data_IF_007776360968
#
_entry.id   IF_007776360968
#
_cell.length_a   1.000
_cell.length_b   1.000
_cell.length_c   1.000
_cell.angle_alpha   90.00
_cell.angle_beta   90.00
_cell.angle_gamma   90.00
#
_symmetry.space_group_name_H-M   'P 1'
#
loop_
_entity.id
_entity.type
_entity.pdbx_description
1 polymer ?
#
# COMPACT_ATOMS: atom_id res chain seq x y z
N UNK A 1 69.35 -71.81 -24.18
CA UNK A 1 68.81 -71.44 -22.80
C UNK A 1 67.87 -70.24 -22.55
N UNK A 2 66.84 -70.42 -22.30
CA UNK A 2 65.98 -69.34 -22.20
C UNK A 2 65.71 -69.00 -20.68
N UNK A 3 65.43 -67.65 -20.63
CA UNK A 3 64.01 -67.73 -19.59
C UNK A 3 63.24 -66.55 -20.07
N UNK A 4 61.79 -66.30 -20.64
CA UNK A 4 60.11 -66.34 -19.48
C UNK A 4 60.58 -64.82 -19.68
N UNK A 5 60.04 -64.18 -20.06
CA UNK A 5 58.93 -62.62 -20.47
C UNK A 5 57.62 -63.00 -18.84
N UNK A 6 57.47 -62.72 -17.76
CA UNK A 6 56.58 -62.61 -16.71
C UNK A 6 55.79 -60.91 -17.36
N UNK A 7 54.49 -61.28 -17.65
CA UNK A 7 53.41 -60.13 -17.78
C UNK A 7 52.97 -60.14 -16.58
N UNK A 8 53.00 -58.75 -15.77
CA UNK A 8 52.13 -58.86 -14.67
C UNK A 8 50.79 -57.92 -14.78
N UNK A 9 49.61 -58.80 -14.91
CA UNK A 9 48.62 -58.31 -14.71
C UNK A 9 47.61 -57.29 -13.58
N UNK A 10 47.62 -56.47 -14.00
CA UNK A 10 47.05 -55.51 -12.26
C UNK A 10 45.41 -56.51 -11.96
N UNK A 11 45.10 -56.97 -11.01
CA UNK A 11 44.19 -57.37 -10.29
C UNK A 11 42.57 -56.52 -10.72
N UNK A 12 41.63 -56.74 -11.40
CA UNK A 12 40.38 -56.36 -11.74
C UNK A 12 39.60 -55.74 -10.93
N UNK A 13 40.22 -55.99 -9.51
CA UNK A 13 39.57 -54.73 -8.35
C UNK A 13 39.79 -53.85 -7.87
N UNK A 14 40.73 -53.07 -8.72
CA UNK A 14 41.32 -51.62 -8.42
C UNK A 14 40.66 -50.89 -9.48
N UNK A 15 39.90 -51.08 -10.71
CA UNK A 15 39.49 -50.59 -11.58
C UNK A 15 37.40 -49.78 -10.60
N UNK A 16 37.08 -51.30 -10.39
CA UNK A 16 35.74 -51.18 -9.76
C UNK A 16 35.55 -50.49 -8.94
N UNK A 17 36.59 -49.83 -8.03
CA UNK A 17 36.42 -49.02 -6.79
C UNK A 17 36.70 -47.84 -7.35
N UNK A 18 37.60 -46.96 -8.30
CA UNK A 18 37.55 -46.10 -8.82
C UNK A 18 36.08 -45.58 -9.66
N UNK A 19 35.93 -46.29 -10.41
CA UNK A 19 34.62 -46.24 -11.22
C UNK A 19 32.90 -45.73 -10.24
N UNK A 20 33.33 -47.11 -9.13
CA UNK A 20 32.15 -46.73 -7.67
C UNK A 20 32.57 -45.67 -7.29
N UNK A 21 33.44 -45.39 -7.10
CA UNK A 21 33.88 -43.70 -6.08
C UNK A 21 33.28 -42.48 -7.45
N UNK A 22 33.53 -42.48 -8.53
CA UNK A 22 33.24 -41.89 -9.84
C UNK A 22 32.07 -41.51 -9.45
N UNK A 23 30.95 -42.59 -9.76
CA UNK A 23 29.57 -42.78 -9.77
C UNK A 23 28.86 -41.77 -8.54
N UNK A 24 29.72 -41.81 -7.18
CA UNK A 24 28.94 -41.62 -6.05
C UNK A 24 29.60 -40.12 -6.03
N UNK A 25 30.70 -39.69 -6.56
CA UNK A 25 30.67 -38.21 -6.62
C UNK A 25 29.93 -37.72 -7.39
N UNK A 26 29.43 -38.26 -8.93
CA UNK A 26 28.31 -37.47 -9.66
C UNK A 26 27.33 -37.68 -9.02
N UNK A 27 27.16 -38.70 -8.18
CA UNK A 27 25.25 -38.82 -7.83
C UNK A 27 25.29 -37.64 -6.66
N UNK A 28 26.42 -37.20 -5.96
CA UNK A 28 26.12 -36.11 -4.75
C UNK A 28 26.35 -34.86 -6.07
N UNK A 29 27.12 -34.69 -6.78
CA UNK A 29 26.85 -34.14 -7.24
C UNK A 29 25.44 -33.24 -8.36
N UNK A 30 24.53 -34.37 -8.84
CA UNK A 30 23.19 -34.01 -9.28
C UNK A 30 22.21 -33.89 -8.55
N UNK A 31 22.07 -34.17 -6.18
CA UNK A 31 21.40 -33.71 -6.15
C UNK A 31 21.28 -32.44 -4.95
N UNK A 32 21.96 -31.56 -5.30
CA UNK A 32 21.83 -29.97 -5.32
C UNK A 32 20.91 -29.53 -6.07
N UNK A 33 19.61 -29.94 -6.97
CA UNK A 33 18.83 -29.65 -7.37
C UNK A 33 17.72 -28.67 -6.04
N UNK A 34 17.97 -27.89 -6.02
CA UNK A 34 17.09 -27.52 -4.42
C UNK A 34 16.01 -27.35 -5.17
N UNK A 35 14.89 -28.59 -5.42
CA UNK A 35 13.63 -28.16 -5.32
C UNK A 35 13.30 -26.91 -4.44
N UNK A 36 12.73 -25.46 -4.81
CA UNK A 36 12.10 -24.47 -4.59
C UNK A 36 10.84 -24.86 -4.62
N UNK A 37 10.43 -25.22 -2.92
CA UNK A 37 9.19 -25.53 -3.03
C UNK A 37 8.28 -24.74 -3.31
N UNK A 38 7.36 -25.19 -4.36
CA UNK A 38 6.21 -24.35 -4.77
C UNK A 38 4.96 -23.75 -3.87
N UNK A 39 4.82 -22.57 -3.00
CA UNK A 39 4.58 -21.91 -1.89
C UNK A 39 3.50 -22.25 -2.39
N UNK A 40 2.53 -22.82 -2.11
CA UNK A 40 1.08 -22.97 -2.29
C UNK A 40 0.43 -22.14 -1.41
N UNK A 41 -0.22 -20.96 -1.76
CA UNK A 41 -1.43 -20.21 -0.91
C UNK A 41 -2.54 -21.22 -0.97
N UNK A 42 -3.22 -21.30 -0.06
CA UNK A 42 -4.60 -21.80 -0.13
C UNK A 42 -5.64 -20.60 -0.87
N UNK A 43 -6.92 -21.03 -0.76
CA UNK A 43 -7.85 -19.87 -1.22
C UNK A 43 -8.27 -19.25 0.14
N UNK A 44 -8.75 -17.91 -0.80
CA UNK A 44 -9.28 -16.99 0.51
C UNK A 44 -9.94 -17.68 1.37
N UNK A 45 -10.36 -17.05 2.88
CA UNK A 45 -11.14 -18.05 3.40
C UNK A 45 -12.82 -17.51 2.94
N UNK A 46 -13.88 -17.61 3.31
CA UNK A 46 -14.93 -17.30 3.46
C UNK A 46 -15.67 -16.06 3.79
N UNK A 47 -15.80 -15.10 3.38
CA UNK A 47 -16.27 -14.48 4.50
C UNK A 47 -17.94 -13.65 4.20
N UNK A 48 -18.46 -13.44 5.32
CA UNK A 48 -20.07 -13.31 5.58
C UNK A 48 -20.25 -12.13 5.54
N UNK A 49 -20.17 -11.00 4.55
CA UNK A 49 -19.76 -9.59 3.76
C UNK A 49 -21.03 -9.76 2.29
N UNK A 50 -21.24 -8.67 2.26
CA UNK A 50 -21.68 -7.88 1.11
C UNK A 50 -21.06 -7.56 -0.20
N UNK A 51 -19.87 -7.20 0.69
CA UNK A 51 -18.44 -7.02 -0.18
C UNK A 51 -17.08 -6.81 1.12
N UNK A 52 -16.01 -6.66 0.32
CA UNK A 52 -14.94 -6.56 1.04
C UNK A 52 -13.66 -6.78 0.08
N UNK A 53 -12.38 -6.24 0.61
CA UNK A 53 -11.30 -5.97 0.09
C UNK A 53 -10.28 -6.07 1.26
N UNK A 54 -8.97 -6.90 1.00
CA UNK A 54 -8.10 -6.53 2.05
C UNK A 54 -6.84 -6.26 0.86
N UNK A 55 -6.19 -5.37 1.10
CA UNK A 55 -4.75 -4.69 0.46
C UNK A 55 -3.59 -4.80 1.40
N UNK A 56 -2.39 -4.72 0.91
CA UNK A 56 -1.51 -4.24 1.15
C UNK A 56 -1.25 -2.92 1.60
N UNK A 57 -1.04 -1.90 2.80
CA UNK A 57 -1.38 -0.73 2.99
C UNK A 57 0.07 0.17 2.03
N UNK A 58 1.08 -0.85 1.96
CA UNK A 58 2.01 0.12 1.62
C UNK A 58 2.23 0.10 0.03
N UNK A 59 1.69 -1.36 -0.63
CA UNK A 59 2.35 -1.32 -2.32
C UNK A 59 0.62 -1.19 -2.86
N UNK A 60 -0.33 -1.37 -1.85
CA UNK A 60 -1.56 -1.35 -2.62
C UNK A 60 -2.13 -2.39 -3.55
N UNK A 61 -1.28 -3.10 -3.67
CA UNK A 61 -1.45 -4.57 -3.86
C UNK A 61 -3.12 -5.62 -2.61
N UNK A 62 -3.78 -5.84 -4.24
CA UNK A 62 -4.88 -6.46 -3.62
C UNK A 62 -4.85 -8.16 -3.05
N UNK A 63 -5.01 -8.28 -1.95
CA UNK A 63 -4.83 -9.77 -1.59
C UNK A 63 -5.93 -10.26 -2.00
N UNK A 64 -7.09 -10.28 -1.42
CA UNK A 64 -8.76 -10.75 -1.53
C UNK A 64 -9.48 -9.41 -2.01
N UNK A 65 -10.66 -9.87 -2.39
CA UNK A 65 -11.43 -9.10 -3.04
C UNK A 65 -12.99 -9.98 -3.41
N UNK A 66 -14.13 -9.35 -2.85
CA UNK A 66 -15.08 -9.86 -3.65
C UNK A 66 -16.15 -8.56 -3.85
N UNK A 67 -17.00 -8.07 -4.48
CA UNK A 67 -17.77 -7.22 -4.79
C UNK A 67 -16.80 -5.89 -4.53
N UNK A 68 -15.80 -5.65 -4.60
CA UNK A 68 -14.64 -3.95 -3.84
C UNK A 68 -15.52 -2.77 -4.83
N UNK A 69 -16.20 -3.52 -5.98
CA UNK A 69 -16.36 -2.20 -6.84
C UNK A 69 -17.96 -1.59 -6.31
N UNK A 70 -18.79 -2.36 -5.63
CA UNK A 70 -19.96 -2.37 -5.55
C UNK A 70 -20.55 -1.03 -4.59
N UNK A 71 -21.27 0.01 -5.19
CA UNK A 71 -21.42 1.32 -4.65
C UNK A 71 -22.50 0.94 -3.14
N UNK A 72 -22.43 0.77 -2.05
CA UNK A 72 -23.13 0.70 -1.07
C UNK A 72 -23.25 1.70 0.23
N UNK A 73 -23.98 1.66 0.44
CA UNK A 73 -24.18 3.02 1.92
C UNK A 73 -23.16 2.44 2.98
N UNK A 74 -21.72 3.37 2.92
CA UNK A 74 -21.18 3.99 3.99
C UNK A 74 -21.36 3.63 5.31
N UNK A 75 -22.56 4.24 6.14
CA UNK A 75 -22.88 4.61 7.14
C UNK A 75 -21.65 5.88 7.60
N UNK A 76 -21.77 4.95 8.89
CA UNK A 76 -20.20 6.28 9.66
C UNK A 76 -18.67 6.09 9.25
N UNK A 77 -19.20 4.90 8.29
CA UNK A 77 -17.64 4.89 7.43
C UNK A 77 -17.19 6.26 6.64
N UNK A 78 -17.96 6.85 6.16
CA UNK A 78 -17.81 8.12 5.54
C UNK A 78 -16.97 9.09 6.76
N UNK A 79 -17.40 9.43 7.73
CA UNK A 79 -16.35 9.99 8.54
C UNK A 79 -15.24 9.84 8.76
N UNK A 80 -14.56 8.59 7.54
CA UNK A 80 -13.10 8.86 7.40
C UNK A 80 -12.84 9.97 6.10
N UNK A 81 -13.29 10.13 5.38
CA UNK A 81 -13.38 11.50 4.08
C UNK A 81 -13.56 12.47 5.21
N UNK A 82 -14.80 12.56 6.31
CA UNK A 82 -14.88 13.71 6.86
C UNK A 82 -13.45 14.40 8.14
N UNK A 83 -12.75 13.20 8.50
CA UNK A 83 -11.74 13.16 8.78
C UNK A 83 -10.13 14.10 8.05
N UNK A 84 -10.26 13.26 6.97
CA UNK A 84 -9.35 13.64 5.74
C UNK A 84 -9.21 14.46 5.40
N UNK A 85 -10.81 15.37 4.57
CA UNK A 85 -10.67 16.79 4.74
C UNK A 85 -10.02 17.82 6.16
N UNK A 86 -10.90 17.80 7.00
CA UNK A 86 -10.06 18.44 8.53
C UNK A 86 -8.78 18.34 8.80
N UNK A 87 -7.90 17.40 8.27
CA UNK A 87 -6.37 17.00 8.60
C UNK A 87 -6.14 17.34 7.64
N UNK A 88 -6.65 17.88 6.25
CA UNK A 88 -5.54 18.20 4.86
C UNK A 88 -5.99 19.75 5.37
N UNK A 89 -6.89 20.42 6.22
CA UNK A 89 -6.94 21.86 6.86
C UNK A 89 -5.99 22.10 7.43
N UNK A 90 -5.81 21.43 8.41
CA UNK A 90 -4.92 21.68 9.41
C UNK A 90 -3.32 21.39 8.80
N UNK A 91 -3.01 20.41 7.75
CA UNK A 91 -1.75 20.60 7.29
C UNK A 91 -1.24 22.03 6.42
N UNK A 92 -2.65 22.23 5.56
CA UNK A 92 -2.62 23.63 4.85
C UNK A 92 -2.39 24.95 5.70
N UNK A 93 -2.85 24.91 7.14
CA UNK A 93 -2.34 25.71 8.05
C UNK A 93 -3.55 26.50 7.78
N UNK A 94 -4.73 26.07 7.46
CA UNK A 94 -6.18 26.74 7.42
C UNK A 94 -6.90 26.33 8.87
N UNK A 95 -6.33 25.66 9.23
CA UNK A 95 -6.97 25.07 10.71
C UNK A 95 -5.99 24.67 11.58
N UNK A 96 -6.34 25.32 12.44
CA UNK A 96 -5.85 24.63 14.11
C UNK A 96 -6.21 23.72 14.81
N UNK A 97 -5.37 23.11 15.91
CA UNK A 97 -6.26 21.77 16.82
C UNK A 97 -6.84 22.71 17.69
N UNK A 98 -6.52 23.24 18.38
CA UNK A 98 -6.49 24.58 19.41
C UNK A 98 -7.76 25.24 18.68
N UNK A 99 -8.03 25.33 17.42
CA UNK A 99 -9.45 26.53 17.58
C UNK A 99 -10.81 26.07 17.58
N UNK A 100 -11.05 27.28 17.94
CA UNK A 100 -12.42 26.85 18.64
C UNK A 100 -13.87 26.83 17.45
N UNK A 101 -14.20 25.78 17.38
CA UNK A 101 -15.45 25.78 16.80
C UNK A 101 -16.89 26.12 17.27
N UNK A 102 -17.41 27.12 17.03
CA UNK A 102 -18.91 27.42 17.15
C UNK A 102 -19.94 25.89 17.17
N UNK A 103 -20.52 25.50 18.35
CA UNK A 103 -21.45 24.43 18.22
C UNK A 103 -23.28 25.33 17.58
N UNK A 104 -23.35 25.07 16.30
CA UNK A 104 -24.80 25.32 15.75
C UNK A 104 -25.86 24.15 16.52
N UNK A 105 -27.00 25.13 16.13
CA UNK A 105 -28.18 23.83 16.82
C UNK A 105 -28.44 23.54 15.92
N UNK A 106 -28.05 23.00 14.59
CA UNK A 106 -28.18 22.06 13.90
C UNK A 106 -26.93 20.98 13.83
N UNK A 107 -26.01 21.19 14.43
CA UNK A 107 -24.54 19.70 14.99
C UNK A 107 -25.23 19.32 16.65
N UNK A 108 -25.68 20.56 17.07
CA UNK A 108 -26.39 19.92 18.57
C UNK A 108 -27.60 19.05 17.81
N UNK A 109 -28.67 18.95 17.09
CA UNK A 109 -29.37 18.22 17.41
C UNK A 109 -29.39 16.84 16.39
N UNK A 110 -28.02 17.09 16.01
CA UNK A 110 -27.77 15.67 15.02
C UNK A 110 -28.34 14.75 15.85
N UNK A 111 -28.82 13.38 15.43
CA UNK A 111 -29.68 12.17 15.65
C UNK A 111 -28.14 10.88 15.56
N UNK A 112 -28.73 10.02 16.32
CA UNK A 112 -27.35 9.06 16.13
C UNK A 112 -26.28 8.46 17.32
N UNK A 113 -25.56 8.65 16.70
CA UNK A 113 -24.03 8.83 17.44
C UNK A 113 -23.39 10.27 17.85
N UNK A 114 -23.30 10.70 18.76
CA UNK A 114 -22.93 11.29 19.92
C UNK A 114 -21.84 11.78 20.19
N UNK A 115 -20.76 12.80 20.55
CA UNK A 115 -20.02 13.41 21.47
C UNK A 115 -20.24 13.90 22.38
N UNK A 116 -21.99 14.56 22.05
CA UNK A 116 -22.32 15.18 23.29
C UNK A 116 -22.34 16.62 23.69
N UNK A 117 -21.68 17.22 22.19
CA UNK A 117 -21.47 18.67 22.36
C UNK A 117 -22.80 19.63 22.77
N UNK A 118 -22.76 20.98 23.20
CA UNK A 118 -23.44 21.57 23.64
C UNK A 118 -23.73 22.50 22.50
N UNK A 119 -25.23 23.23 22.74
CA UNK A 119 -25.34 23.77 21.74
C UNK A 119 -25.02 25.47 21.83
N UNK A 120 -24.57 26.22 21.14
CA UNK A 120 -24.04 27.94 21.37
C UNK A 120 -22.63 27.37 22.38
N UNK A 121 -21.51 26.57 22.55
CA UNK A 121 -20.51 26.43 23.08
C UNK A 121 -19.65 26.29 22.07
N UNK A 122 -18.16 25.93 22.44
CA UNK A 122 -17.38 26.27 21.49
C UNK A 122 -16.45 25.07 22.03
N UNK A 123 -15.84 24.56 21.01
CA UNK A 123 -15.06 23.13 21.54
C UNK A 123 -13.82 23.45 19.81
N UNK A 124 -12.75 22.51 20.86
CA UNK A 124 -11.73 22.56 19.86
C UNK A 124 -11.60 21.57 18.54
N UNK A 125 -10.88 21.78 17.52
CA UNK A 125 -11.02 20.85 16.61
C UNK A 125 -10.08 19.61 16.95
N UNK A 126 -9.54 20.10 17.83
CA UNK A 126 -8.36 18.31 18.34
C UNK A 126 -9.98 17.53 18.57
N UNK A 127 -10.41 18.07 19.92
CA UNK A 127 -11.85 17.50 20.55
C UNK A 127 -12.71 16.76 19.88
N UNK A 128 -13.64 17.72 18.58
CA UNK A 128 -13.93 16.89 17.53
C UNK A 128 -13.68 16.29 16.38
N UNK A 129 -12.11 16.02 16.21
CA UNK A 129 -11.65 14.98 15.76
C UNK A 129 -12.07 13.24 16.16
N UNK A 130 -11.27 13.69 17.41
CA UNK A 130 -11.50 12.47 18.91
C UNK A 130 -12.80 12.04 18.48
N UNK A 131 -13.50 12.90 18.86
CA UNK A 131 -15.67 12.76 18.92
C UNK A 131 -15.60 12.46 17.59
N UNK A 132 -15.49 12.85 16.24
CA UNK A 132 -15.57 11.98 14.91
C UNK A 132 -15.22 10.50 15.15
N UNK A 133 -14.34 9.84 15.20
CA UNK A 133 -12.35 8.97 15.20
C UNK A 133 -13.22 7.82 16.03
N UNK A 134 -13.42 8.29 17.18
CA UNK A 134 -13.67 7.52 18.40
C UNK A 134 -15.27 7.33 18.63
N UNK A 135 -15.82 8.36 18.82
CA UNK A 135 -17.05 7.93 19.22
C UNK A 135 -17.93 8.11 17.86
N UNK A 136 -17.67 7.81 16.95
CA UNK A 136 -18.65 8.28 15.80
C UNK A 136 -19.20 9.23 15.85
N UNK A 137 -19.47 10.60 16.25
CA UNK A 137 -20.14 11.59 16.62
C UNK A 137 -20.95 12.31 15.51
N UNK A 138 -21.77 12.28 14.75
CA UNK A 138 -22.40 13.14 13.70
C UNK A 138 -22.69 14.50 14.43
N UNK A 139 -22.74 14.60 15.72
CA UNK A 139 -22.92 16.21 16.12
C UNK A 139 -21.56 17.20 15.91
N UNK A 140 -20.40 16.09 15.79
CA UNK A 140 -18.76 16.55 15.60
C UNK A 140 -18.49 16.65 14.33
N UNK A 141 -18.93 15.99 13.62
CA UNK A 141 -18.84 15.72 12.18
C UNK A 141 -19.18 16.77 11.56
N UNK A 142 -20.90 17.56 12.04
CA UNK A 142 -21.40 18.08 11.27
C UNK A 142 -20.91 19.82 11.77
N UNK A 143 -20.33 20.08 13.33
CA UNK A 143 -20.24 21.08 13.44
C UNK A 143 -18.67 21.53 12.41
N UNK A 144 -17.42 20.10 12.48
CA UNK A 144 -15.94 20.52 11.72
C UNK A 144 -16.78 20.81 10.52
N UNK A 145 -17.98 20.36 9.67
CA UNK A 145 -18.27 20.30 7.86
C UNK A 145 -19.02 22.13 8.32
N UNK A 146 -19.44 22.43 9.38
CA UNK A 146 -19.88 24.13 9.03
C UNK A 146 -18.81 25.14 9.58
N UNK A 147 -18.16 24.47 10.02
CA UNK A 147 -16.68 25.43 10.55
C UNK A 147 -15.91 25.39 9.22
N UNK A 148 -15.35 24.44 8.48
CA UNK A 148 -14.51 24.13 7.04
C UNK A 148 -15.20 24.95 6.24
N UNK A 149 -16.54 24.69 5.46
CA UNK A 149 -17.35 24.86 4.73
C UNK A 149 -18.36 26.23 4.51
N UNK A 150 -18.82 26.21 5.40
CA UNK A 150 -19.85 27.11 6.39
C UNK A 150 -21.34 26.55 6.07
N UNK A 151 -21.67 25.67 5.45
CA UNK A 151 -22.83 24.60 5.45
C UNK A 151 -22.42 23.60 5.50
N UNK A 152 -23.08 22.72 6.07
CA UNK A 152 -22.92 20.60 5.82
C UNK A 152 -23.43 20.32 4.28
N UNK A 153 -23.67 20.83 3.54
CA UNK A 153 -23.75 20.66 1.60
C UNK A 153 -22.52 21.28 1.18
N UNK A 154 -22.39 22.29 1.41
CA UNK A 154 -21.08 22.62 0.65
C UNK A 154 -19.75 21.70 1.05
N UNK A 155 -19.70 21.85 2.15
CA UNK A 155 -18.54 20.45 2.95
C UNK A 155 -19.40 19.07 2.06
N UNK A 156 -20.40 18.38 2.02
CA UNK A 156 -20.31 17.38 1.21
C UNK A 156 -19.87 18.03 0.09
N UNK A 157 -20.11 18.83 -1.21
CA UNK A 157 -19.45 19.43 -2.07
C UNK A 157 -18.27 19.09 -2.33
N UNK A 158 -16.95 19.43 -0.91
CA UNK A 158 -15.82 19.49 -1.05
C UNK A 158 -15.58 18.42 -0.75
N UNK A 159 -16.10 17.04 -0.24
CA UNK A 159 -16.06 15.87 -0.16
C UNK A 159 -15.81 15.09 -0.97
N UNK A 160 -16.67 15.54 -2.25
CA UNK A 160 -17.06 14.84 -4.21
C UNK A 160 -15.75 15.11 -4.15
N UNK A 161 -15.49 16.85 -4.52
CA UNK A 161 -14.01 16.75 -4.89
C UNK A 161 -12.66 16.13 -4.64
N UNK A 162 -12.68 15.69 -3.11
CA UNK A 162 -11.52 14.98 -3.00
C UNK A 162 -11.68 13.65 -3.18
N UNK A 163 -13.02 13.08 -3.58
CA UNK A 163 -13.58 11.95 -3.79
C UNK A 163 -12.73 11.69 -5.40
N UNK A 164 -12.33 13.00 -6.74
CA UNK A 164 -12.68 13.32 -7.80
C UNK A 164 -10.97 13.13 -7.16
N UNK A 165 -10.44 14.10 -6.47
CA UNK A 165 -8.70 13.89 -6.55
C UNK A 165 -7.66 12.54 -6.21
N UNK A 166 -8.55 11.98 -5.09
CA UNK A 166 -8.50 10.87 -4.55
C UNK A 166 -8.73 9.31 -5.53
N UNK A 167 -9.26 9.50 -6.86
CA UNK A 167 -9.66 8.87 -7.70
C UNK A 167 -10.82 7.73 -7.15
N UNK A 168 -11.59 8.17 -6.31
CA UNK A 168 -12.95 7.28 -5.83
C UNK A 168 -14.24 6.86 -6.85
N UNK A 169 -13.91 6.63 -7.86
CA UNK A 169 -14.90 6.67 -8.81
C UNK A 169 -16.50 5.42 -8.20
N UNK A 170 -16.29 5.23 -7.30
CA UNK A 170 -17.74 4.68 -6.84
C UNK A 170 -18.09 5.39 -5.90
N UNK A 171 -18.16 6.43 -5.06
CA UNK A 171 -18.23 7.13 -3.93
C UNK A 171 -18.77 8.67 -4.41
N UNK A 172 -19.87 8.89 -3.93
CA UNK A 172 -20.72 9.88 -3.90
C UNK A 172 -21.26 10.57 -2.34
N UNK A 173 -21.16 11.55 -1.84
CA UNK A 173 -21.36 12.16 -0.29
C UNK A 173 -22.08 13.46 -0.47
N UNK A 174 -23.18 12.90 0.46
CA UNK A 174 -24.34 14.18 0.68
C UNK A 174 -24.21 14.83 1.67
N UNK A 175 -23.38 14.25 3.15
CA UNK A 175 -23.59 14.77 4.11
C UNK A 175 -22.21 14.16 4.64
N UNK A 176 -21.49 14.86 6.04
CA UNK A 176 -20.43 14.77 6.37
C UNK A 176 -20.27 13.30 7.99
N UNK A 177 -21.98 12.80 7.71
CA UNK A 177 -21.72 12.26 8.99
C UNK A 177 -22.27 10.39 8.58
N UNK A 178 -22.67 9.91 7.40
CA UNK A 178 -23.13 9.03 6.91
C UNK A 178 -24.15 8.75 7.42
N UNK A 179 -25.43 9.59 7.96
CA UNK A 179 -26.05 8.94 8.49
C UNK A 179 -27.20 9.10 7.66
N UNK A 180 -28.11 7.77 7.39
CA UNK A 180 -29.11 8.06 6.17
C UNK A 180 -30.35 8.73 6.28
N UNK A 181 -30.56 9.27 5.42
CA UNK A 181 -32.39 10.16 5.36
C UNK A 181 -33.29 9.27 4.32
N UNK A 182 -34.98 9.38 4.79
CA UNK A 182 -35.58 8.26 3.87
C UNK A 182 -34.72 8.79 2.22
N UNK A 183 -34.59 10.11 1.49
CA UNK A 183 -34.14 11.25 0.08
C UNK A 183 -32.69 10.64 -0.18
N UNK A 184 -31.89 10.73 1.06
CA UNK A 184 -30.55 11.05 0.89
C UNK A 184 -29.53 10.08 1.60
N UNK A 185 -28.40 9.64 0.82
CA UNK A 185 -27.39 8.64 1.86
C UNK A 185 -26.27 8.46 0.70
N UNK A 186 -25.02 8.58 1.63
CA UNK A 186 -23.93 8.58 0.88
C UNK A 186 -23.58 7.46 0.27
N UNK A 187 -23.01 6.79 -0.78
CA UNK A 187 -22.12 5.59 -1.17
C UNK A 187 -20.92 6.05 -1.60
N UNK A 188 -20.34 4.02 -1.01
CA UNK A 188 -19.20 4.42 -1.46
C UNK A 188 -18.76 2.59 -2.17
N UNK A 189 -17.64 2.48 -2.60
CA UNK A 189 -17.81 0.96 -2.41
C UNK A 189 -16.01 0.74 -1.56
N UNK A 190 -16.60 -0.84 -1.57
CA UNK A 190 -14.89 -1.02 -0.63
C UNK A 190 -13.33 -0.90 -1.28
N UNK A 191 -13.34 -0.83 -2.31
CA UNK A 191 -12.36 -0.29 -3.16
C UNK A 191 -11.59 1.19 -2.86
N UNK A 192 -12.92 2.06 -3.19
CA UNK A 192 -12.98 3.11 -2.68
C UNK A 192 -12.11 3.99 -1.10
N UNK A 193 -13.10 2.88 -0.44
CA UNK A 193 -12.42 2.72 1.14
C UNK A 193 -11.78 2.39 1.59
N UNK A 194 -10.98 1.21 0.75
CA UNK A 194 -9.34 0.86 0.88
C UNK A 194 -8.44 2.21 0.70
N UNK A 195 -8.53 2.91 -0.27
CA UNK A 195 -7.81 4.09 -1.39
C UNK A 195 -7.91 4.97 -0.15
N UNK A 196 -9.11 5.31 0.39
CA UNK A 196 -9.03 6.53 1.42
C UNK A 196 -8.66 6.10 2.76
N UNK A 197 -8.49 5.27 3.01
CA UNK A 197 -8.12 4.71 4.32
C UNK A 197 -6.49 4.91 4.23
N UNK A 198 -5.63 3.98 3.16
CA UNK A 198 -4.08 3.73 2.67
C UNK A 198 -4.17 5.46 2.15
N UNK A 199 -4.63 6.15 1.54
CA UNK A 199 -4.72 7.97 2.06
C UNK A 199 -4.43 8.97 3.00
N UNK A 200 -5.52 8.01 4.03
CA UNK A 200 -5.41 8.71 5.15
C UNK A 200 -4.03 8.42 6.63
N UNK A 201 -3.38 6.62 5.99
CA UNK A 201 -2.46 6.72 6.92
C UNK A 201 -1.01 7.31 6.62
N UNK A 202 -1.30 7.05 5.64
CA UNK A 202 0.30 8.10 4.24
C UNK A 202 0.34 9.13 4.64
N UNK A 203 -0.71 9.97 4.62
CA UNK A 203 -0.71 11.20 4.12
C UNK A 203 -0.75 12.60 5.77
N UNK A 204 -1.79 11.54 6.31
CA UNK A 204 -1.59 12.22 7.71
C UNK A 204 -1.05 11.19 8.84
N UNK A 205 0.26 11.13 8.74
CA UNK A 205 1.07 10.59 9.70
C UNK A 205 0.60 10.74 11.17
N UNK A 206 0.55 12.34 11.57
CA UNK A 206 0.71 13.23 12.62
C UNK A 206 -0.90 12.50 13.45
N UNK A 207 -1.70 12.43 12.56
CA UNK A 207 -3.31 12.41 13.08
C UNK A 207 -3.61 10.87 13.32
N UNK A 208 -3.20 10.24 12.55
CA UNK A 208 -3.45 8.78 12.31
C UNK A 208 -3.55 8.29 13.84
N UNK A 209 -2.56 8.42 14.54
CA UNK A 209 -2.32 8.11 15.80
C UNK A 209 -3.74 7.98 16.96
N UNK A 210 -4.86 8.87 16.11
CA UNK A 210 -5.86 9.22 17.10
C UNK A 210 -7.13 7.90 16.88
N UNK A 211 -6.93 7.38 15.45
CA UNK A 211 -7.26 6.15 15.13
C UNK A 211 -7.32 5.09 16.15
N UNK A 212 -6.17 4.67 16.40
CA UNK A 212 -5.68 3.76 17.60
C UNK A 212 -6.40 4.15 19.25
N UNK A 213 -6.32 5.11 19.14
CA UNK A 213 -6.89 5.69 20.97
C UNK A 213 -8.22 4.97 21.47
N UNK A 214 -8.29 4.44 21.92
CA UNK A 214 -9.39 3.22 22.87
C UNK A 214 -10.15 3.99 22.94
N UNK A 215 -10.16 4.63 23.85
CA UNK A 215 -11.17 5.81 24.71
C UNK A 215 -10.81 6.98 24.56
N UNK A 216 -12.05 8.38 25.04
CA UNK A 216 -11.92 9.55 24.57
C UNK A 216 -12.96 9.71 26.04
N UNK A 217 -12.65 11.09 26.62
CA UNK A 217 -13.36 11.70 27.76
C UNK A 217 -13.73 13.32 27.38
N UNK A 218 -15.33 13.39 26.90
CA UNK A 218 -15.54 14.73 26.54
C UNK A 218 -16.56 14.93 28.03
N UNK A 219 -16.78 16.06 27.97
CA UNK A 219 -17.83 16.94 29.14
C UNK A 219 -18.16 15.92 30.62
N UNK A 220 -17.24 15.30 30.73
CA UNK A 220 -17.18 13.72 31.98
C UNK A 220 -17.38 12.53 31.35
N UNK A 221 -17.51 12.91 30.38
CA UNK A 221 -18.41 11.23 29.50
C UNK A 221 -17.70 10.83 29.02
N UNK A 222 -17.05 9.61 29.64
CA UNK A 222 -16.36 8.48 28.62
C UNK A 222 -16.51 7.65 27.43
N UNK A 223 -15.95 7.59 26.66
CA UNK A 223 -16.69 7.14 25.13
C UNK A 223 -15.67 6.42 24.74
N UNK A 224 -15.82 4.60 24.76
CA UNK A 224 -14.91 4.06 24.20
C UNK A 224 -15.00 3.62 22.94
N UNK A 225 -13.87 3.76 22.10
CA UNK A 225 -13.70 3.10 20.22
C UNK A 225 -14.61 2.07 19.91
N UNK A 226 -15.38 2.18 19.20
CA UNK A 226 -16.39 0.95 18.98
C UNK A 226 -15.80 0.19 17.91
N UNK A 227 -14.71 0.57 17.28
CA UNK A 227 -13.44 -0.33 16.78
C UNK A 227 -13.18 -1.92 17.58
N UNK A 228 -13.98 -2.74 17.86
CA UNK A 228 -13.66 -3.62 18.94
C UNK A 228 -12.40 -4.49 18.90
N UNK A 229 -12.19 -4.75 17.67
CA UNK A 229 -10.53 -4.65 17.27
C UNK A 229 -9.31 -4.23 18.15
N UNK A 230 -9.48 -3.25 17.88
CA UNK A 230 -8.50 -2.49 18.83
C UNK A 230 -7.63 -3.53 20.80
N UNK A 231 -9.28 -3.97 20.85
CA UNK A 231 -9.34 -4.27 22.17
C UNK A 231 -8.95 -6.14 22.11
N UNK A 232 -8.74 -6.60 21.01
CA UNK A 232 -8.77 -7.87 20.53
C UNK A 232 -7.46 -8.04 19.99
N UNK A 233 -6.97 -7.65 19.08
CA UNK A 233 -5.12 -7.96 18.45
C UNK A 233 -4.71 -6.34 18.68
N UNK A 234 -3.41 -6.82 19.18
CA UNK A 234 -2.63 -5.70 19.50
C UNK A 234 -2.05 -4.88 17.97
N UNK A 235 -1.93 -5.58 16.65
CA UNK A 235 -1.28 -5.38 16.10
C UNK A 235 -2.44 -4.47 14.90
N UNK A 236 -3.66 -4.02 15.26
CA UNK A 236 -4.77 -3.11 14.94
C UNK A 236 -4.63 -1.96 15.45
N UNK A 237 -4.34 -0.82 14.79
CA UNK A 237 -4.09 0.45 14.91
C UNK A 237 -5.67 1.59 14.19
N UNK A 238 -6.38 1.04 13.75
CA UNK A 238 -7.43 1.68 13.49
C UNK A 238 -8.35 0.84 12.85
N UNK A 239 -9.65 1.48 12.12
CA UNK A 239 -9.82 2.35 11.31
C UNK A 239 -11.13 3.06 12.18
N UNK A 240 -12.46 2.55 11.32
CA UNK A 240 -13.65 3.01 11.28
C UNK A 240 -14.42 2.32 11.43
N UNK A 241 -15.85 2.27 12.16
CA UNK A 241 -17.12 1.47 11.88
C UNK A 241 -18.37 2.31 11.19
N UNK A 242 -19.49 1.25 10.66
CA UNK A 242 -20.48 1.97 10.36
C UNK A 242 -21.53 1.06 10.73
N UNK A 243 -22.81 1.77 10.84
CA UNK A 243 -23.99 0.66 10.88
C UNK A 243 -25.37 1.87 10.43
N UNK A 244 -25.96 1.28 9.36
CA UNK A 244 -27.44 1.51 9.76
C UNK A 244 -28.22 0.68 9.15
N UNK A 245 -29.14 0.28 9.21
CA UNK A 245 -30.03 -0.51 8.50
C UNK A 245 -30.09 -1.13 7.53
N UNK A 246 -29.60 0.16 6.79
CA UNK A 246 -29.17 -0.03 5.04
C UNK A 246 -28.03 -0.99 4.26
N UNK A 247 -26.79 0.03 5.73
CA UNK A 247 -25.89 -0.79 5.34
C UNK A 247 -25.23 -1.81 5.97
N UNK A 248 -26.13 -2.23 6.97
CA UNK A 248 -25.44 -3.50 7.68
C UNK A 248 -24.71 -2.90 8.77
N UNK A 249 -23.62 -3.86 8.84
CA UNK A 249 -22.49 -3.80 10.05
C UNK A 249 -21.46 -3.82 8.95
N UNK A 250 -20.90 -2.43 9.44
CA UNK A 250 -19.18 -2.56 8.46
C UNK A 250 -17.81 -1.88 9.37
N UNK A 251 -16.87 -2.12 8.71
CA UNK A 251 -15.70 -1.79 9.19
C UNK A 251 -14.41 -1.65 8.08
N UNK A 252 -13.90 -0.87 8.13
CA UNK A 252 -12.56 -0.40 7.61
C UNK A 252 -11.69 -0.74 9.18
N UNK A 253 -10.55 -1.42 8.83
CA UNK A 253 -9.69 -1.94 9.79
C UNK A 253 -8.29 -1.72 9.04
N UNK A 254 -7.36 -1.62 9.87
CA UNK A 254 -5.68 -1.19 9.65
C UNK A 254 -5.08 -2.19 10.53
N UNK A 255 -3.82 -2.94 10.49
CA UNK A 255 -2.98 -3.54 11.26
C UNK A 255 -1.92 -4.05 10.50
N UNK A 256 -0.89 -3.82 11.60
CA UNK A 256 0.77 -3.29 10.99
C UNK A 256 1.49 -4.70 12.23
N UNK A 257 2.11 -5.44 11.45
CA UNK A 257 2.91 -6.50 11.68
C UNK A 257 4.15 -6.93 10.92
N UNK A 258 5.51 -6.93 11.79
CA UNK A 258 6.94 -7.76 10.90
C UNK A 258 6.81 -6.28 9.62
N UNK A 259 6.53 -5.44 9.84
CA UNK A 259 6.94 -4.12 8.50
C UNK A 259 5.78 -4.20 7.74
N UNK A 260 5.04 -5.29 7.63
CA UNK A 260 3.93 -5.21 6.54
C UNK A 260 2.94 -4.71 7.15
N UNK A 261 1.83 -3.98 6.17
CA UNK A 261 0.94 -2.89 7.06
C UNK A 261 -0.52 -3.53 6.29
N UNK A 262 -1.75 -4.22 6.68
CA UNK A 262 -2.93 -4.54 5.85
C UNK A 262 -3.92 -3.48 6.03
N UNK A 263 -4.96 -3.34 4.99
CA UNK A 263 -6.16 -2.76 5.07
C UNK A 263 -7.34 -3.63 4.93
N UNK A 264 -8.22 -3.79 5.32
CA UNK A 264 -9.36 -4.65 5.22
C UNK A 264 -10.72 -3.62 5.65
N UNK A 265 -11.42 -3.58 4.69
CA UNK A 265 -12.90 -3.05 5.01
C UNK A 265 -13.75 -4.31 4.19
N UNK A 266 -14.88 -4.19 5.44
CA UNK A 266 -15.80 -5.46 5.12
C UNK A 266 -17.26 -4.51 5.62
N UNK A 267 -18.14 -5.13 4.12
CA UNK A 267 -19.10 -3.49 4.46
C UNK A 267 -20.87 -5.03 4.44
N UNK A 268 -21.14 -4.56 4.76
CA UNK A 268 -22.99 -5.49 4.90
C UNK A 268 -22.88 -6.74 5.64
N UNK A 269 -22.35 -6.59 7.00
CA UNK A 269 -21.71 -7.85 7.78
C UNK A 269 -23.63 -8.03 8.99
N UNK A 270 -23.68 -8.78 9.31
CA UNK A 270 -25.10 -9.22 10.21
C UNK A 270 -24.94 -8.80 11.39
N UNK A 271 -23.80 -8.53 11.75
CA UNK A 271 -23.79 -8.10 13.31
C UNK A 271 -22.75 -7.14 13.95
N UNK A 272 -22.25 -6.92 14.49
CA UNK A 272 -21.06 -5.91 15.38
C UNK A 272 -20.34 -6.99 15.70
N UNK A 273 -20.49 -8.24 16.11
CA UNK A 273 -19.09 -9.29 16.25
C UNK A 273 -19.05 -9.95 15.00
N UNK A 274 -19.49 -9.96 14.05
CA UNK A 274 -19.34 -10.14 12.52
C UNK A 274 -18.48 -9.26 12.03
N UNK A 275 -18.40 -8.39 11.54
CA UNK A 275 -17.79 -7.31 11.02
C UNK A 275 -16.39 -7.59 11.57
N UNK A 276 -16.24 -7.88 12.78
CA UNK A 276 -14.75 -7.97 13.83
C UNK A 276 -14.10 -9.41 13.25
N UNK A 277 -15.21 -10.45 13.47
CA UNK A 277 -14.76 -12.23 12.64
C UNK A 277 -14.33 -12.08 11.80
N UNK A 278 -14.85 -11.47 10.82
CA UNK A 278 -14.89 -11.52 9.21
C UNK A 278 -13.42 -10.82 9.20
N UNK A 279 -13.24 -9.49 9.42
CA UNK A 279 -12.13 -8.78 9.32
C UNK A 279 -10.82 -9.46 9.73
N UNK A 280 -11.25 -9.95 10.89
CA UNK A 280 -10.06 -11.12 11.51
C UNK A 280 -9.59 -11.92 11.06
N UNK A 281 -10.57 -12.61 10.22
CA UNK A 281 -10.45 -13.64 9.09
C UNK A 281 -9.45 -13.22 7.83
N UNK A 282 -10.06 -12.18 7.23
CA UNK A 282 -8.62 -11.16 6.25
C UNK A 282 -7.46 -10.66 6.82
N UNK A 283 -7.42 -10.35 7.80
CA UNK A 283 -6.20 -9.76 8.59
C UNK A 283 -5.24 -11.23 8.67
N UNK A 284 -5.91 -12.45 9.18
CA UNK A 284 -4.70 -13.41 9.84
C UNK A 284 -4.51 -13.76 8.46
N UNK A 285 -5.29 -14.40 7.06
CA UNK A 285 -4.93 -14.87 6.09
C UNK A 285 -3.83 -13.94 5.38
N UNK A 286 -3.74 -12.52 5.08
CA UNK A 286 -2.83 -11.58 4.99
C UNK A 286 -1.25 -11.59 5.98
N UNK A 287 -1.42 -12.04 6.88
CA UNK A 287 -0.34 -11.72 7.35
C UNK A 287 0.29 -13.26 7.31
N UNK A 288 -0.31 -14.18 7.25
CA UNK A 288 -0.11 -16.03 7.25
C UNK A 288 0.67 -16.48 6.16
N UNK A 289 0.40 -15.29 4.76
CA UNK A 289 0.71 -15.88 3.33
C UNK A 289 1.61 -15.29 2.54
N UNK A 290 1.69 -13.63 3.24
CA UNK A 290 1.81 -12.78 2.43
C UNK A 290 3.24 -11.76 3.07
N UNK A 291 3.73 -11.34 2.90
CA UNK A 291 5.10 -10.41 3.13
C UNK A 291 5.50 -9.37 2.25
N UNK A 292 5.69 -8.26 3.08
CA UNK A 292 6.13 -6.86 2.29
C UNK A 292 7.36 -6.66 2.26
N UNK A 293 8.45 -6.69 1.23
CA UNK A 293 9.58 -6.43 0.99
C UNK A 293 10.06 -5.52 0.06
N UNK A 294 10.89 -3.95 1.09
CA UNK A 294 11.44 -3.09 0.51
C UNK A 294 12.50 -3.37 -0.17
N UNK A 295 12.56 -3.41 -1.50
CA UNK A 295 13.51 -3.79 -2.99
C UNK A 295 14.55 -2.57 -2.80
N UNK A 296 14.25 -1.55 -2.95
CA UNK A 296 15.33 -0.66 -3.42
C UNK A 296 15.01 0.93 -2.35
N UNK A 297 16.07 1.56 -1.90
CA UNK A 297 16.02 2.76 -0.89
C UNK A 297 15.52 3.95 -2.12
N UNK A 298 15.41 5.05 -1.77
CA UNK A 298 15.12 6.60 -2.66
C UNK A 298 16.49 6.52 -3.20
N UNK A 299 16.99 6.55 -4.20
CA UNK A 299 17.83 7.24 -5.20
C UNK A 299 18.65 6.36 -5.19
N UNK A 300 18.34 4.79 -5.21
CA UNK A 300 19.61 3.43 -5.15
C UNK A 300 20.07 3.41 -6.47
N UNK A 301 21.35 3.88 -6.89
CA UNK A 301 22.03 3.31 -7.79
C UNK A 301 21.66 2.01 -9.02
N UNK A 302 21.13 1.62 -9.65
CA UNK A 302 20.65 0.58 -10.15
C UNK A 302 21.84 -0.03 -11.06
N UNK A 303 22.66 0.99 -12.15
CA UNK A 303 23.13 0.65 -12.40
C UNK A 303 24.10 2.12 -13.36
N UNK A 304 25.35 1.78 -13.68
CA UNK A 304 26.34 2.88 -14.71
C UNK A 304 25.99 2.65 -16.06
N UNK A 305 25.67 3.47 -17.08
CA UNK A 305 25.81 3.26 -18.22
C UNK A 305 26.77 4.10 -19.10
N UNK A 306 27.18 4.02 -19.90
CA UNK A 306 27.73 4.57 -21.19
C UNK A 306 26.61 6.03 -21.60
N UNK A 307 27.32 7.45 -21.41
CA UNK A 307 26.97 8.08 -22.54
C UNK A 307 27.28 8.85 -23.30
N UNK A 308 27.22 8.86 -24.35
CA UNK A 308 27.51 9.62 -26.06
C UNK A 308 27.50 11.01 -25.87
N UNK A 309 28.34 11.88 -26.65
CA UNK A 309 28.01 13.04 -26.85
C UNK A 309 28.47 14.06 -25.32
N UNK A 310 29.07 13.52 -24.24
CA UNK A 310 28.36 14.50 -23.31
C UNK A 310 29.79 14.40 -22.84
N UNK A 311 29.48 15.57 -21.58
CA UNK A 311 30.74 16.22 -20.73
C UNK A 311 31.49 15.28 -20.03
N UNK A 312 30.92 14.31 -19.23
CA UNK A 312 31.13 12.91 -18.57
C UNK A 312 30.53 11.95 -19.83
N UNK A 313 31.69 10.96 -19.36
CA UNK A 313 31.56 9.80 -20.41
C UNK A 313 30.40 8.54 -19.79
N UNK A 314 29.89 8.85 -18.39
CA UNK A 314 28.95 7.71 -17.75
C UNK A 314 27.62 8.50 -17.21
N UNK A 315 26.57 7.87 -16.76
CA UNK A 315 25.92 8.32 -15.52
C UNK A 315 25.60 7.36 -15.13
N UNK A 316 24.72 7.64 -13.91
CA UNK A 316 24.47 6.51 -12.80
C UNK A 316 22.93 6.45 -13.17
N UNK A 317 21.85 5.20 -12.79
CA UNK A 317 20.97 5.20 -13.22
C UNK A 317 20.61 4.46 -11.90
N UNK A 318 19.39 5.40 -11.64
CA UNK A 318 18.57 4.66 -10.53
C UNK A 318 17.08 4.66 -9.90
N UNK A 319 16.54 4.53 -9.04
CA UNK A 319 14.71 4.73 -8.83
C UNK A 319 14.87 5.99 -8.36
N UNK A 320 13.63 6.96 -8.57
CA UNK A 320 13.51 7.81 -7.83
C UNK A 320 13.12 7.93 -6.02
N UNK A 321 12.86 6.46 -5.92
CA UNK A 321 11.96 6.56 -4.84
C UNK A 321 12.23 5.22 -3.63
N UNK A 322 11.43 4.99 -2.52
CA UNK A 322 11.62 3.64 -2.55
C UNK A 322 10.30 2.61 -3.20
N UNK A 323 11.26 1.44 -3.07
CA UNK A 323 10.07 0.14 -3.89
C UNK A 323 9.96 -0.65 -3.35
N UNK A 324 8.53 -0.97 -2.99
CA UNK A 324 8.58 -2.22 -2.30
C UNK A 324 7.45 -2.84 -3.02
N UNK A 325 7.57 -4.28 -2.71
CA UNK A 325 6.71 -5.39 -3.38
C UNK A 325 6.24 -6.62 -2.34
N UNK A 326 4.60 -6.52 -2.33
CA UNK A 326 4.01 -7.98 -2.07
C UNK A 326 4.19 -8.99 -2.45
N UNK A 327 4.51 -10.27 -1.54
CA UNK A 327 4.66 -11.45 -2.28
C UNK A 327 4.37 -13.09 -1.40
N UNK A 328 4.34 -13.43 -1.91
CA UNK A 328 4.08 -14.88 -1.08
C UNK A 328 4.88 -15.46 -0.25
N UNK A 329 4.56 -15.55 1.41
CA UNK A 329 5.47 -15.26 1.83
C UNK A 329 6.68 -16.79 2.23
N UNK A 330 8.15 -16.17 2.15
CA UNK A 330 9.37 -17.21 1.54
C UNK A 330 9.41 -17.56 0.49
N UNK A 331 9.28 -16.61 -0.66
CA UNK A 331 9.65 -16.49 -2.05
C UNK A 331 10.20 -15.57 -2.36
N UNK A 332 10.77 -14.48 -1.10
CA UNK A 332 11.72 -13.30 -1.25
C UNK A 332 13.11 -13.99 -2.41
N UNK A 333 13.54 -14.68 -2.22
CA UNK A 333 14.90 -15.13 -2.98
C UNK A 333 14.60 -15.52 -4.47
N UNK A 334 13.00 -16.11 -4.70
CA UNK A 334 12.68 -16.37 -6.30
C UNK A 334 12.90 -15.07 -7.09
N UNK A 335 12.73 -13.61 -6.32
CA UNK A 335 12.71 -12.74 -7.12
C UNK A 335 13.75 -12.53 -7.87
N UNK A 336 13.58 -11.62 -9.53
CA UNK A 336 14.20 -11.41 -10.32
C UNK A 336 14.22 -10.18 -10.61
N UNK A 337 15.03 -9.73 -10.86
CA UNK A 337 15.03 -7.74 -11.47
C UNK A 337 15.69 -7.71 -12.51
N UNK A 338 15.50 -6.89 -13.82
CA UNK A 338 15.77 -6.83 -15.01
C UNK A 338 15.38 -5.37 -15.14
N UNK A 339 16.48 -4.64 -15.93
CA UNK A 339 16.55 -2.97 -17.01
C UNK A 339 16.31 -3.33 -17.68
N UNK A 340 14.97 -2.70 -18.29
CA UNK A 340 15.18 -2.20 -19.79
C UNK A 340 15.20 -0.86 -19.75
N UNK A 341 16.42 -0.49 -20.74
CA UNK A 341 17.12 0.92 -20.34
C UNK A 341 17.43 0.93 -22.25
N UNK A 342 17.46 2.14 -22.93
CA UNK A 342 17.81 2.28 -23.99
C UNK A 342 19.31 1.90 -24.27
N UNK A 343 20.02 1.02 -25.27
CA UNK A 343 21.16 0.60 -25.67
C UNK A 343 22.15 2.03 -26.22
N UNK A 344 21.29 2.68 -26.54
CA UNK A 344 22.03 4.28 -27.18
C UNK A 344 21.39 5.70 -26.31
N UNK A 345 22.34 5.70 -25.12
CA UNK A 345 22.04 6.78 -23.73
C UNK A 345 22.94 8.49 -24.36
N UNK A 346 22.15 9.12 -25.19
CA UNK A 346 23.32 10.40 -25.85
C UNK A 346 22.94 11.55 -24.72
N UNK A 347 23.86 12.25 -24.53
CA UNK A 347 23.38 14.00 -23.71
C UNK A 347 23.46 14.49 -24.89
N UNK A 348 22.39 15.98 -24.22
CA UNK A 348 22.13 15.80 -23.17
C UNK A 348 21.18 15.13 -21.94
N UNK A 349 21.43 14.93 -20.95
CA UNK A 349 20.58 14.55 -19.78
C UNK A 349 19.65 15.58 -18.63
N UNK A 350 18.97 15.40 -18.34
CA UNK A 350 18.90 16.43 -16.90
C UNK A 350 18.45 15.05 -15.80
N UNK A 351 18.63 15.71 -14.65
CA UNK A 351 18.94 15.20 -13.55
C UNK A 351 17.40 14.74 -13.41
N UNK A 352 16.35 13.44 -12.92
CA UNK A 352 15.29 12.69 -13.06
C UNK A 352 14.61 12.60 -14.23
N UNK A 353 15.48 12.46 -15.51
CA UNK A 353 15.30 12.09 -16.56
C UNK A 353 14.66 10.76 -16.69
N UNK A 354 13.66 10.19 -17.42
CA UNK A 354 13.31 8.88 -17.04
C UNK A 354 13.90 8.05 -18.69
N UNK A 355 14.65 7.37 -18.19
CA UNK A 355 15.56 6.52 -19.40
C UNK A 355 15.84 4.73 -19.43
N UNK A 356 14.14 4.46 -18.74
CA UNK A 356 13.57 3.44 -18.57
C UNK A 356 12.73 2.63 -18.04
N UNK A 357 12.69 1.41 -17.70
CA UNK A 357 12.17 1.03 -16.41
C UNK A 357 12.81 -0.40 -15.66
N UNK A 358 12.55 -0.92 -14.48
CA UNK A 358 12.76 -1.92 -13.80
C UNK A 358 11.75 -2.72 -13.54
N UNK A 359 11.78 -3.95 -14.26
CA UNK A 359 10.83 -4.70 -13.51
C UNK A 359 11.18 -5.73 -12.83
N UNK A 360 10.24 -6.39 -11.82
CA UNK A 360 10.89 -7.57 -10.43
C UNK A 360 9.89 -8.22 -11.09
N UNK A 361 10.49 -9.59 -11.30
CA UNK A 361 9.51 -10.76 -11.57
C UNK A 361 9.64 -11.84 -10.36
N UNK A 362 8.36 -12.23 -10.46
CA UNK A 362 8.47 -13.38 -9.65
C UNK A 362 7.60 -14.61 -10.32
N UNK A 363 8.00 -15.75 -10.72
CA UNK A 363 7.85 -17.21 -11.00
C UNK A 363 7.05 -16.79 -12.87
N UNK A 364 7.54 -16.05 -13.59
CA UNK A 364 7.51 -15.38 -14.55
C UNK A 364 6.12 -14.59 -14.44
N UNK A 365 5.60 -13.88 -13.57
CA UNK A 365 5.06 -12.42 -13.09
C UNK A 365 5.91 -11.76 -12.81
N UNK A 366 5.32 -10.48 -13.78
CA UNK A 366 6.13 -9.12 -13.24
C UNK A 366 5.04 -8.21 -11.90
N UNK A 367 5.53 -8.65 -10.81
CA UNK A 367 5.12 -8.18 -9.53
C UNK A 367 5.13 -6.44 -9.76
N UNK A 368 6.46 -5.83 -10.21
CA UNK A 368 6.45 -4.71 -9.99
C UNK A 368 6.93 -4.25 -11.23
N UNK A 369 6.62 -2.92 -12.03
CA UNK A 369 7.21 -2.19 -12.88
C UNK A 369 7.82 -0.37 -12.43
N UNK A 370 8.42 -0.17 -12.55
CA UNK A 370 9.08 1.17 -12.24
C UNK A 370 9.97 2.26 -12.97
N UNK A 371 9.88 3.14 -13.22
CA UNK A 371 10.85 4.24 -13.61
C UNK A 371 12.19 3.95 -13.66
N UNK A 372 13.08 3.87 -14.30
CA UNK A 372 14.94 4.09 -14.50
C UNK A 372 14.91 5.24 -14.64
N UNK A 373 15.66 6.33 -13.61
CA UNK A 373 15.94 8.02 -13.71
C UNK A 373 17.69 8.12 -13.77
N UNK A 374 17.77 8.82 -14.85
CA UNK A 374 19.25 9.57 -14.84
C UNK A 374 19.19 10.37 -13.13
N UNK A 375 20.54 10.30 -12.34
CA UNK A 375 20.58 10.46 -10.90
C UNK A 375 21.44 11.75 -11.11
N UNK A 376 21.83 12.21 -12.34
CA UNK A 376 22.40 13.37 -12.53
C UNK A 376 22.42 14.10 -13.60
N UNK A 377 22.60 15.21 -14.12
CA UNK A 377 22.81 16.21 -15.27
C UNK A 377 24.07 15.71 -15.65
N UNK A 378 23.97 16.00 -17.43
CA UNK A 378 24.79 15.42 -18.21
C UNK A 378 25.18 16.45 -19.70
N UNK A 379 26.09 17.46 -19.28
CA UNK A 379 26.08 18.71 -20.32
C UNK A 379 26.53 17.69 -21.43
N UNK A 380 26.10 18.59 -23.10
CA UNK A 380 26.82 18.17 -24.22
C UNK A 380 28.57 17.93 -23.67
N UNK A 381 29.35 17.47 -24.41
CA UNK A 381 30.98 17.33 -24.51
C UNK A 381 31.02 18.35 -25.50
N UNK A 382 32.23 18.71 -25.65
CA UNK A 382 33.00 19.33 -26.52
C UNK A 382 33.08 18.98 -28.14
N UNK A 383 33.02 19.99 -29.24
CA UNK A 383 33.26 19.47 -30.73
C UNK A 383 33.95 18.10 -30.77
N UNK A 384 35.00 18.35 -30.64
CA UNK A 384 35.81 16.90 -30.73
C UNK A 384 35.36 15.97 -30.22
N UNK A 385 34.53 15.86 -28.75
CA UNK A 385 34.53 14.28 -28.35
C UNK A 385 33.33 13.85 -28.79
N UNK A 386 32.27 14.85 -29.08
CA UNK A 386 31.45 14.76 -29.64
C UNK A 386 30.94 14.02 -31.16
N UNK A 387 32.36 14.38 -31.93
CA UNK A 387 32.97 13.89 -33.55
C UNK A 387 33.44 12.50 -33.05
N UNK A 388 34.10 12.21 -32.31
CA UNK A 388 34.72 10.79 -31.93
C UNK A 388 33.90 10.16 -31.49
N UNK A 389 32.36 10.50 -30.90
CA UNK A 389 31.72 9.35 -30.18
C UNK A 389 30.50 9.08 -31.39
N UNK A 390 30.83 9.85 -32.43
CA UNK A 390 29.43 10.18 -33.46
C UNK A 390 30.57 9.13 -34.36
N UNK A 391 31.57 9.06 -35.18
CA UNK A 391 32.33 8.31 -35.63
C UNK A 391 32.57 7.24 -35.05
N UNK A 392 32.29 6.86 -33.57
CA UNK A 392 32.08 5.63 -33.15
C UNK A 392 30.97 4.27 -33.30
N UNK A 393 30.04 5.55 -32.83
CA UNK A 393 28.45 4.86 -32.79
C UNK A 393 28.53 4.04 -34.37
N UNK A 394 28.55 5.24 -35.75
CA UNK A 394 28.31 4.89 -36.79
C UNK A 394 29.58 3.68 -37.23
N UNK A 395 30.68 3.56 -37.19
CA UNK A 395 31.23 2.19 -37.06
C UNK A 395 30.71 1.38 -36.25
N UNK A 396 30.08 1.16 -35.22
CA UNK A 396 29.97 0.29 -34.48
C UNK A 396 28.37 -0.13 -34.88
N UNK A 397 27.90 0.86 -35.41
CA UNK A 397 26.38 -0.03 -36.49
C UNK A 397 26.97 -0.51 -37.55
N UNK A 398 27.86 -0.13 -37.99
CA UNK A 398 28.28 -0.54 -39.66
C UNK A 398 28.85 -2.05 -39.70
N UNK A 399 29.59 -2.23 -38.43
CA UNK A 399 30.40 -3.53 -38.15
C UNK A 399 29.80 -4.90 -37.15
N UNK A 400 28.94 -4.18 -36.46
CA UNK A 400 28.49 -4.78 -35.16
C UNK A 400 27.13 -5.66 -34.84
N UNK A 401 26.83 -5.67 -36.65
CA UNK A 401 25.77 -6.85 -36.79
C UNK A 401 26.21 -8.18 -36.81
#
# INVERSE_FOLDING_TARGET
MSPKNAKYMLPPQRIMKHFNRLLVLVFLVLVNVQTIAQVIIPRPPEIAATSYILIDGMTGHILVEENADEALPPASLTKIMTAYIAEEELINGNLGLDDLVHISENAWRMEGSKMFVGVDTQVSVEDLLRGIIIQSGNDASVAVAEHIAGSEEAFADMMNQYAEVLGLTNSFFMNASGLDTELYYNTMSARDLSILARSEIYSHQDFYPMYAEREFMYNDIRQSNRNTLLFRDRNVDGMKTGWTDAAGFCLVASAERDGMRLISVVMGTASEDSRAIETQKLLTYGFRYYETHKLYEPNEILTNVRVWSGSQTAVDLGVPGEVYVTIPRGQAEAMTASLDIDEVISAPLNNGQIMGVVNVVLDNDVIYRGDVIAMQEVELGGLLKRLIDWLTLFFSNLFGG
#
